data_IF_626956724074
#
_entry.id   IF_626956724074
#
_cell.length_a   1.000
_cell.length_b   1.000
_cell.length_c   1.000
_cell.angle_alpha   90.00
_cell.angle_beta   90.00
_cell.angle_gamma   90.00
#
_symmetry.space_group_name_H-M   'P 1'
#
loop_
_entity.id
_entity.type
_entity.pdbx_description
1 polymer ?
#
# COMPACT_ATOMS: atom_id res chain seq x y z
N UNK A 1 19.17 -29.35 -5.27
CA UNK A 1 19.22 -27.92 -6.62
C UNK A 1 17.95 -26.91 -6.39
N UNK A 2 16.92 -27.61 -5.88
CA UNK A 2 15.56 -26.86 -5.47
C UNK A 2 15.95 -25.74 -4.49
N UNK A 3 16.80 -25.89 -3.43
CA UNK A 3 16.94 -25.08 -2.56
C UNK A 3 18.02 -23.76 -3.21
N UNK A 4 18.67 -23.68 -4.11
CA UNK A 4 19.18 -22.33 -4.52
C UNK A 4 18.45 -21.24 -4.92
N UNK A 5 16.83 -22.26 -5.88
CA UNK A 5 15.84 -21.28 -6.51
C UNK A 5 15.35 -20.75 -5.11
N UNK A 6 15.16 -21.57 -4.09
CA UNK A 6 14.28 -20.58 -3.02
C UNK A 6 15.31 -19.54 -2.36
N UNK A 7 16.76 -19.98 -2.48
CA UNK A 7 17.35 -19.07 -1.86
C UNK A 7 17.62 -17.57 -2.98
N UNK A 8 17.44 -17.48 -4.08
CA UNK A 8 17.06 -16.48 -5.00
C UNK A 8 16.26 -15.94 -5.23
N UNK A 9 14.89 -16.07 -4.21
CA UNK A 9 13.91 -15.46 -3.68
C UNK A 9 14.35 -14.16 -2.50
N UNK A 10 15.29 -14.15 -2.22
CA UNK A 10 15.68 -14.30 -0.79
C UNK A 10 16.45 -12.87 -0.66
N UNK A 11 16.27 -12.33 -1.66
CA UNK A 11 16.42 -10.84 -1.66
C UNK A 11 15.76 -10.02 -2.16
N UNK A 12 14.17 -10.65 -2.04
CA UNK A 12 13.16 -9.78 -2.43
C UNK A 12 13.08 -8.07 -1.34
N UNK A 13 13.43 -7.65 -2.35
CA UNK A 13 12.79 -5.88 -1.82
C UNK A 13 11.43 -6.42 -2.17
N UNK A 14 10.75 -6.13 -0.41
CA UNK A 14 9.31 -6.44 -0.28
C UNK A 14 8.57 -4.81 -0.22
N UNK A 15 7.99 -4.75 -1.40
CA UNK A 15 7.14 -3.64 -2.01
C UNK A 15 6.47 -2.47 -0.76
N UNK A 16 6.42 -1.78 -0.78
CA UNK A 16 5.60 -0.48 -0.60
C UNK A 16 4.29 0.20 -1.44
N UNK A 17 3.22 -0.12 -0.98
CA UNK A 17 2.28 0.61 -2.50
C UNK A 17 1.51 1.88 -1.76
N UNK A 18 1.17 2.78 -2.85
CA UNK A 18 0.43 4.04 -2.08
C UNK A 18 -1.17 3.89 -3.34
N UNK A 19 -2.13 4.14 -2.78
CA UNK A 19 -3.14 3.88 -3.30
C UNK A 19 -4.14 5.28 -3.02
N UNK A 20 -4.19 6.00 -4.15
CA UNK A 20 -5.24 7.32 -4.06
C UNK A 20 -6.56 6.71 -4.83
N UNK A 21 -7.91 6.93 -4.46
CA UNK A 21 -8.92 6.19 -4.89
C UNK A 21 -9.26 5.27 -4.40
N UNK A 22 -8.88 4.42 -3.94
CA UNK A 22 -9.38 3.28 -3.36
C UNK A 22 -10.54 2.68 -2.78
N UNK A 23 -11.64 3.69 -2.73
CA UNK A 23 -12.84 3.72 -2.61
C UNK A 23 -13.51 3.41 -3.47
N UNK A 24 -13.07 3.83 -4.87
CA UNK A 24 -13.50 3.19 -6.55
C UNK A 24 -13.70 1.71 -6.62
N UNK A 25 -14.19 1.72 -7.60
CA UNK A 25 -14.66 0.55 -8.15
C UNK A 25 -13.38 -0.38 -8.52
N UNK A 26 -12.48 0.57 -8.99
CA UNK A 26 -11.39 -0.02 -9.78
C UNK A 26 -10.22 -0.35 -8.52
N UNK A 27 -9.97 1.31 -7.60
CA UNK A 27 -9.35 1.12 -6.65
C UNK A 27 -9.13 0.34 -5.53
N UNK A 28 -10.75 -0.37 -5.47
CA UNK A 28 -10.68 -1.13 -4.25
C UNK A 28 -10.50 -2.87 -4.66
N UNK A 29 -10.62 -3.14 -6.09
CA UNK A 29 -9.86 -4.14 -6.61
C UNK A 29 -8.36 -4.09 -6.38
N UNK A 30 -7.60 -3.64 -6.73
CA UNK A 30 -6.36 -3.15 -7.01
C UNK A 30 -6.12 -2.86 -5.27
N UNK A 31 -6.88 -2.75 -3.94
CA UNK A 31 -6.26 -2.54 -2.86
C UNK A 31 -6.47 -4.07 -2.17
N UNK A 32 -7.69 -4.85 -2.76
CA UNK A 32 -8.07 -5.79 -2.27
C UNK A 32 -7.11 -6.94 -2.59
N UNK A 33 -6.39 -7.05 -3.78
CA UNK A 33 -4.64 -7.81 -4.60
C UNK A 33 -3.78 -7.28 -4.13
N UNK A 34 -3.59 -5.94 -3.71
CA UNK A 34 -2.30 -5.46 -2.97
C UNK A 34 -2.25 -5.91 -1.38
N UNK A 35 -3.11 -6.40 -0.80
CA UNK A 35 -3.71 -7.09 0.49
C UNK A 35 -2.82 -7.89 0.91
N UNK A 36 -3.17 -9.10 -0.46
CA UNK A 36 -3.40 -10.43 -0.46
C UNK A 36 -2.11 -10.59 -0.94
N UNK A 37 -1.05 -10.22 -1.90
CA UNK A 37 0.25 -10.53 -2.81
C UNK A 37 1.36 -10.12 -1.44
N UNK A 38 1.66 -11.53 -1.75
CA UNK A 38 2.95 -11.40 -0.83
C UNK A 38 4.17 -10.89 -1.27
N UNK A 39 4.39 -10.31 -1.83
CA UNK A 39 5.91 -9.24 -2.36
C UNK A 39 5.57 -7.81 -1.59
N UNK A 40 4.14 -7.61 -1.16
CA UNK A 40 3.69 -6.40 -0.89
C UNK A 40 4.04 -6.28 0.53
N UNK A 41 4.54 -5.68 1.54
CA UNK A 41 4.71 -5.38 3.06
C UNK A 41 3.43 -4.46 3.46
N UNK A 42 3.30 -3.41 2.61
CA UNK A 42 1.96 -1.98 3.15
C UNK A 42 2.02 -1.61 1.98
N UNK A 43 0.47 -1.08 2.59
CA UNK A 43 -0.65 -0.82 1.37
C UNK A 43 -1.09 0.82 1.97
N UNK A 44 -0.15 2.33 1.71
CA UNK A 44 -0.93 3.11 2.06
C UNK A 44 -2.24 3.75 1.06
N UNK A 45 -3.34 3.40 1.89
CA UNK A 45 -4.68 4.50 0.69
C UNK A 45 -4.18 6.01 1.36
N UNK A 46 -4.45 6.60 0.12
CA UNK A 46 -4.85 8.29 0.28
C UNK A 46 -5.90 8.65 -0.07
N UNK A 47 -6.79 8.86 1.04
CA UNK A 47 -8.45 9.64 0.49
C UNK A 47 -8.53 10.30 1.13
N UNK A 48 -10.27 11.10 0.76
CA UNK A 48 -11.04 12.19 1.13
C UNK A 48 -11.73 11.84 2.31
N UNK A 49 -12.11 10.43 2.70
CA UNK A 49 -12.71 9.54 3.47
C UNK A 49 -12.69 7.79 4.26
N UNK A 50 -12.72 7.62 4.96
CA UNK A 50 -12.10 6.42 5.77
C UNK A 50 -12.82 5.26 4.62
N UNK A 51 -12.19 4.29 5.26
CA UNK A 51 -12.38 2.81 4.83
C UNK A 51 -12.95 2.20 6.02
N UNK A 52 -14.27 0.99 5.85
CA UNK A 52 -14.35 0.37 7.10
C UNK A 52 -13.71 -1.14 7.28
N UNK A 53 -12.72 -1.06 6.76
CA UNK A 53 -12.03 -2.29 7.33
C UNK A 53 -10.58 -1.93 7.82
N UNK A 54 -10.16 -2.78 8.59
CA UNK A 54 -8.36 -2.79 8.84
C UNK A 54 -7.67 -4.33 8.63
N UNK A 55 -6.48 -4.12 8.29
CA UNK A 55 -5.66 -4.97 7.80
C UNK A 55 -4.51 -4.74 7.72
N UNK A 56 -3.42 -5.95 8.17
CA UNK A 56 -2.51 -6.05 8.66
C UNK A 56 -1.26 -5.26 7.54
N UNK A 57 -1.42 -4.93 6.66
CA UNK A 57 -0.74 -4.49 5.93
C UNK A 57 -1.27 -2.93 5.49
N UNK A 58 -2.34 -3.05 5.98
CA UNK A 58 -3.18 -1.42 5.60
C UNK A 58 -2.91 -0.38 6.17
N UNK A 59 -2.51 0.76 5.72
CA UNK A 59 -2.15 1.65 6.71
C UNK A 59 -3.09 3.01 5.85
N UNK A 60 -4.06 4.04 6.30
CA UNK A 60 -4.32 5.10 5.62
C UNK A 60 -4.38 6.42 6.55
N UNK A 61 -4.36 7.00 5.53
CA UNK A 61 -4.27 8.41 5.48
C UNK A 61 -5.34 9.75 4.49
N UNK A 62 -5.74 9.88 5.67
CA UNK A 62 -6.99 10.81 5.24
C UNK A 62 -6.53 12.28 5.01
N UNK A 63 -6.43 12.74 3.68
CA UNK A 63 -6.15 14.20 3.40
C UNK A 63 -7.05 14.75 2.67
N UNK A 64 -7.62 15.87 2.82
CA UNK A 64 -8.75 15.90 1.73
C UNK A 64 -8.34 17.17 1.04
N UNK A 65 -7.22 17.52 0.99
CA UNK A 65 -6.62 18.88 0.11
C UNK A 65 -5.71 17.82 -0.62
N UNK A 66 -5.65 17.46 -1.86
CA UNK A 66 -4.80 16.88 -2.92
C UNK A 66 -4.06 17.61 -3.26
N UNK A 67 -4.20 19.04 -2.86
CA UNK A 67 -3.06 20.22 -3.62
C UNK A 67 -1.91 20.72 -2.86
N UNK A 68 -1.88 19.76 -1.24
CA UNK A 68 -1.21 20.42 -0.61
C UNK A 68 -0.68 19.18 0.28
N UNK A 69 0.34 18.75 0.29
CA UNK A 69 1.23 17.47 1.14
C UNK A 69 1.61 17.80 1.98
N UNK A 70 2.32 19.44 2.56
CA UNK A 70 3.12 19.66 3.19
C UNK A 70 2.95 18.84 4.77
N UNK A 71 1.80 18.86 5.24
CA UNK A 71 1.95 18.11 6.58
C UNK A 71 1.94 17.00 6.71
N UNK A 72 1.91 16.25 5.37
CA UNK A 72 2.20 14.74 5.02
C UNK A 72 2.88 14.14 4.56
N UNK A 73 4.05 14.89 4.45
CA UNK A 73 5.07 14.62 3.09
C UNK A 73 6.30 13.90 4.07
N UNK A 74 6.40 13.58 5.53
CA UNK A 74 6.58 12.33 6.89
C UNK A 74 6.12 11.50 6.56
N UNK A 75 4.66 11.22 5.93
CA UNK A 75 4.05 9.57 5.64
C UNK A 75 4.81 9.36 4.56
N UNK A 76 5.05 10.03 3.30
CA UNK A 76 5.44 9.86 2.31
C UNK A 76 6.58 9.49 1.45
N UNK A 77 7.20 10.15 2.74
CA UNK A 77 8.88 9.72 2.31
C UNK A 77 9.50 8.46 2.60
N UNK A 78 8.76 7.93 3.33
CA UNK A 78 8.79 6.20 3.86
C UNK A 78 8.58 4.55 2.93
N UNK A 79 8.44 5.36 1.48
CA UNK A 79 7.90 4.30 0.34
C UNK A 79 8.70 4.06 -0.90
#
# INVERSE_FOLDING_TARGET
FANLFTLAKKNAIMKKVIITGATGMVGKGVLLECLDHSEISEVLVIGRNPIDFTHPKLKELIHKDFTNFAEVKNQLTAV
#
